data_IF_282923485741
#
_entry.id   IF_282923485741
#
_cell.length_a   1.000
_cell.length_b   1.000
_cell.length_c   1.000
_cell.angle_alpha   90.00
_cell.angle_beta   90.00
_cell.angle_gamma   90.00
#
_symmetry.space_group_name_H-M   'P 1'
#
loop_
_entity.id
_entity.type
_entity.pdbx_description
1 polymer ?
#
# COMPACT_ATOMS: atom_id res chain seq x y z
N UNK A 1 28.94 -3.25 -11.49
CA UNK A 1 27.77 -2.29 -11.19
C UNK A 1 26.64 -3.24 -11.50
N UNK A 2 26.59 -3.36 -12.47
CA UNK A 2 25.05 -4.69 -12.70
C UNK A 2 24.94 -5.69 -11.75
N UNK A 3 25.54 -5.97 -11.13
CA UNK A 3 25.64 -7.42 -10.13
C UNK A 3 24.84 -6.89 -8.65
N UNK A 4 25.08 -5.63 -8.07
CA UNK A 4 25.07 -4.92 -7.33
C UNK A 4 23.77 -4.45 -7.26
N UNK A 5 23.49 -4.28 -8.78
CA UNK A 5 22.11 -3.32 -9.27
C UNK A 5 21.05 -4.46 -8.84
N UNK A 6 21.26 -5.91 -9.61
CA UNK A 6 20.30 -6.90 -9.62
C UNK A 6 19.93 -7.35 -7.87
N UNK A 7 21.17 -7.01 -7.58
CA UNK A 7 20.81 -7.47 -5.86
C UNK A 7 20.24 -6.79 -4.96
N UNK A 8 20.15 -5.70 -5.41
CA UNK A 8 19.24 -4.61 -4.07
C UNK A 8 17.68 -4.77 -4.73
N UNK A 9 17.66 -5.15 -5.97
CA UNK A 9 16.30 -5.07 -6.38
C UNK A 9 15.38 -6.13 -6.07
N UNK A 10 16.27 -7.54 -6.14
CA UNK A 10 16.13 -8.58 -5.18
C UNK A 10 15.55 -8.43 -3.61
N UNK A 11 15.96 -7.34 -2.54
CA UNK A 11 16.21 -7.11 -1.57
C UNK A 11 14.55 -6.82 -1.28
N UNK A 12 14.34 -5.40 -2.03
CA UNK A 12 13.51 -5.17 -1.88
C UNK A 12 12.39 -6.15 -2.11
N UNK A 13 12.03 -6.80 -3.50
CA UNK A 13 11.15 -7.42 -3.89
C UNK A 13 11.09 -8.61 -2.66
N UNK A 14 12.02 -9.12 -1.91
CA UNK A 14 11.84 -9.57 -0.88
C UNK A 14 11.41 -9.38 0.54
N UNK A 15 11.39 -7.91 0.86
CA UNK A 15 10.97 -7.71 2.23
C UNK A 15 9.57 -7.28 1.51
N UNK A 16 8.83 -6.88 0.26
CA UNK A 16 7.67 -6.82 0.04
C UNK A 16 6.69 -8.21 0.38
N UNK A 17 7.40 -9.06 0.03
CA UNK A 17 6.70 -10.66 0.14
C UNK A 17 7.12 -10.92 1.43
N UNK A 18 7.92 -10.62 2.41
CA UNK A 18 7.90 -10.51 3.61
C UNK A 18 6.90 -10.33 4.75
N UNK A 19 6.43 -8.94 4.14
CA UNK A 19 5.72 -8.06 4.68
C UNK A 19 4.03 -8.47 4.41
N UNK A 20 3.88 -9.21 3.44
CA UNK A 20 2.83 -9.65 2.57
C UNK A 20 2.55 -10.99 3.33
N UNK A 21 3.73 -11.91 3.45
CA UNK A 21 3.27 -13.35 4.34
C UNK A 21 2.95 -12.72 5.94
N UNK A 22 3.90 -11.88 6.44
CA UNK A 22 3.73 -11.85 8.08
C UNK A 22 2.15 -11.24 8.37
N UNK A 23 1.33 -10.09 6.96
CA UNK A 23 0.35 -9.55 7.78
C UNK A 23 -0.52 -10.70 7.10
N UNK A 24 -0.27 -11.49 6.35
CA UNK A 24 -1.92 -12.97 5.90
C UNK A 24 -1.53 -13.85 7.27
N UNK A 25 -0.17 -14.56 7.15
CA UNK A 25 -0.16 -15.52 8.48
C UNK A 25 -0.72 -14.66 10.06
N UNK A 26 -0.39 -13.16 10.28
CA UNK A 26 -1.29 -12.88 11.13
C UNK A 26 -3.05 -12.68 11.03
N UNK A 27 -3.15 -12.32 10.05
CA UNK A 27 -4.94 -12.85 9.67
C UNK A 27 -5.30 -14.21 9.90
N UNK A 28 -4.79 -15.30 9.45
CA UNK A 28 -4.95 -16.54 9.73
C UNK A 28 -5.32 -17.09 11.11
N UNK A 29 -4.23 -16.66 11.88
CA UNK A 29 -3.74 -16.60 13.32
C UNK A 29 -4.98 -16.07 14.21
N UNK A 30 -5.26 -14.61 13.74
CA UNK A 30 -6.26 -13.88 14.63
C UNK A 30 -7.80 -14.05 14.01
N UNK A 31 -7.73 -14.81 13.08
CA UNK A 31 -9.23 -15.57 12.62
C UNK A 31 -9.88 -16.62 13.62
N UNK A 32 -9.26 -17.44 14.44
CA UNK A 32 -9.24 -17.88 15.75
C UNK A 32 -9.70 -16.94 16.83
N UNK A 33 -9.77 -15.69 16.86
CA UNK A 33 -9.83 -14.93 17.91
C UNK A 33 -11.25 -13.72 17.89
N UNK A 34 -12.15 -14.25 17.03
CA UNK A 34 -13.20 -13.68 16.59
C UNK A 34 -14.08 -13.29 17.47
N UNK A 35 -14.73 -12.15 17.52
CA UNK A 35 -16.07 -11.55 19.36
C UNK A 35 -14.84 -11.63 20.60
N UNK A 36 -13.50 -12.02 20.60
CA UNK A 36 -12.64 -11.33 21.91
C UNK A 36 -12.47 -10.03 21.43
N UNK A 37 -12.24 -9.52 22.79
CA UNK A 37 -11.60 -7.99 22.92
C UNK A 37 -10.85 -7.94 24.24
N UNK A 38 -9.61 -8.00 24.04
CA UNK A 38 -8.55 -7.40 24.80
C UNK A 38 -7.80 -6.75 25.57
N UNK A 39 -7.63 -5.82 26.13
CA UNK A 39 -6.85 -4.16 26.59
C UNK A 39 -5.44 -5.07 26.14
N UNK A 40 -4.62 -4.26 25.12
CA UNK A 40 -3.08 -4.07 25.38
C UNK A 40 -2.65 -3.19 25.89
N UNK A 41 -3.19 -1.84 25.37
CA UNK A 41 -2.90 -0.64 26.76
C UNK A 41 -4.24 -0.26 27.37
N UNK A 42 -4.69 -0.68 28.22
CA UNK A 42 -5.75 0.52 29.19
C UNK A 42 -6.28 1.05 28.37
N UNK A 43 -7.76 1.56 27.90
CA UNK A 43 -8.28 2.60 27.65
C UNK A 43 -8.05 3.40 26.34
N UNK A 44 -7.20 2.65 25.82
CA UNK A 44 -6.35 3.16 24.28
C UNK A 44 -6.59 2.39 23.32
N UNK A 45 -5.93 0.90 23.50
CA UNK A 45 -5.47 -0.12 22.61
C UNK A 45 -6.10 -1.59 22.60
N UNK A 46 -6.85 -1.74 22.08
CA UNK A 46 -7.61 -3.30 22.18
C UNK A 46 -7.13 -4.14 20.98
N UNK A 47 -6.54 -5.56 21.59
CA UNK A 47 -7.10 -6.44 20.37
C UNK A 47 -8.31 -7.15 20.28
N UNK A 48 -9.18 -6.53 19.12
CA UNK A 48 -10.37 -6.59 18.88
C UNK A 48 -10.68 -7.24 17.42
N UNK A 49 -10.81 -8.70 16.87
CA UNK A 49 -10.73 -9.04 15.85
C UNK A 49 -12.02 -8.75 15.10
N UNK A 50 -12.05 -8.05 13.66
CA UNK A 50 -13.48 -7.49 13.61
C UNK A 50 -13.20 -7.71 11.73
N UNK A 51 -14.42 -8.61 11.06
CA UNK A 51 -14.48 -8.53 9.56
C UNK A 51 -15.00 -7.32 9.03
N UNK A 52 -14.22 -6.28 8.45
CA UNK A 52 -14.65 -4.57 7.95
C UNK A 52 -15.07 -5.31 6.43
N UNK A 53 -16.34 -5.43 6.06
CA UNK A 53 -16.97 -6.07 4.98
C UNK A 53 -17.34 -4.26 4.15
N UNK A 54 -16.79 -2.99 4.85
CA UNK A 54 -17.06 -2.02 3.99
C UNK A 54 -16.06 -2.18 3.06
N UNK A 55 -15.01 -2.53 3.31
CA UNK A 55 -13.92 -2.81 2.13
C UNK A 55 -12.85 -1.57 1.95
N UNK A 56 -13.14 -0.20 2.75
CA UNK A 56 -12.55 0.74 3.29
C UNK A 56 -12.89 1.55 4.05
N UNK A 57 -12.34 2.59 5.12
CA UNK A 57 -12.85 3.47 5.41
C UNK A 57 -13.79 4.57 5.16
N UNK A 58 -13.39 5.47 4.12
CA UNK A 58 -14.02 6.23 2.98
C UNK A 58 -15.67 5.60 2.78
N UNK A 59 -15.85 4.35 2.19
CA UNK A 59 -17.14 3.79 2.29
C UNK A 59 -17.56 3.82 3.25
N UNK A 60 -17.28 3.40 4.55
CA UNK A 60 -17.84 3.22 6.12
C UNK A 60 -18.51 4.59 6.36
N UNK A 61 -17.31 5.72 6.51
CA UNK A 61 -17.56 6.62 7.12
C UNK A 61 -18.87 7.69 6.12
N UNK A 62 -18.68 8.04 4.92
CA UNK A 62 -20.09 8.20 3.91
C UNK A 62 -20.74 7.51 3.63
N UNK A 63 -20.94 6.28 4.33
CA UNK A 63 -22.08 5.23 3.89
C UNK A 63 -22.56 5.40 2.40
N UNK A 64 -21.25 4.84 1.67
CA UNK A 64 -21.02 5.59 -0.10
C UNK A 64 -22.20 3.81 -0.57
N UNK A 65 -21.92 2.88 -0.11
CA UNK A 65 -22.63 1.83 -0.31
C UNK A 65 -21.74 0.71 -1.40
N UNK A 66 -20.26 1.08 -1.95
CA UNK A 66 -19.73 0.55 -2.49
C UNK A 66 -19.39 -0.80 -2.47
N UNK A 67 -19.94 -1.50 -3.53
CA UNK A 67 -19.92 -2.90 -3.24
C UNK A 67 -18.47 -3.73 -3.52
N UNK A 68 -17.69 -5.16 -3.38
CA UNK A 68 -16.45 -5.60 -3.03
C UNK A 68 -16.14 -5.29 -4.43
N UNK A 69 -16.90 -5.59 -5.68
CA UNK A 69 -16.37 -5.17 -7.17
C UNK A 69 -15.21 -3.84 -7.42
N UNK A 70 -16.43 -2.91 -6.97
CA UNK A 70 -15.50 -1.31 -6.86
C UNK A 70 -14.38 -1.78 -6.19
N UNK A 71 -14.40 -2.07 -5.46
CA UNK A 71 -13.49 -2.28 -4.78
C UNK A 71 -12.06 -2.84 -4.83
N UNK A 72 -12.05 -3.92 -5.85
CA UNK A 72 -11.35 -4.66 -6.18
C UNK A 72 -10.91 -3.99 -7.69
N UNK A 73 -11.54 -3.29 -8.25
CA UNK A 73 -10.73 -2.62 -9.48
C UNK A 73 -10.19 -1.70 -9.14
N UNK A 74 -10.74 -0.55 -7.79
CA UNK A 74 -10.09 0.54 -7.25
C UNK A 74 -8.72 0.14 -7.15
N UNK A 75 -8.36 -1.33 -6.40
CA UNK A 75 -6.95 -1.64 -5.61
C UNK A 75 -6.52 -1.71 -7.07
N UNK A 76 -6.73 -2.87 -8.08
CA UNK A 76 -6.27 -2.25 -9.21
C UNK A 76 -5.79 -2.11 -9.69
N UNK A 77 -6.33 -0.86 -10.36
CA UNK A 77 -6.08 -0.07 -10.61
C UNK A 77 -4.93 1.11 -9.92
N UNK A 78 -5.11 1.32 -8.52
CA UNK A 78 -3.80 1.41 -8.41
C UNK A 78 -2.55 1.22 -7.77
N UNK A 79 -3.00 -0.42 -7.55
CA UNK A 79 -1.43 -1.53 -7.85
C UNK A 79 -1.03 -0.82 -9.26
N UNK A 80 -1.74 -0.67 -10.40
CA UNK A 80 -1.23 -1.10 -11.81
C UNK A 80 -0.33 0.75 -12.03
N UNK A 81 -0.95 1.51 -11.55
CA UNK A 81 -0.08 2.57 -11.73
C UNK A 81 0.46 3.08 -10.46
N UNK A 82 0.69 2.45 -9.39
CA UNK A 82 2.00 2.63 -8.38
C UNK A 82 3.18 1.57 -9.16
N UNK A 83 2.96 0.48 -9.50
CA UNK A 83 4.05 -0.53 -10.14
C UNK A 83 4.50 0.61 -11.47
N UNK A 84 4.51 1.35 -12.02
CA UNK A 84 4.71 1.96 -12.90
C UNK A 84 5.10 3.57 -12.67
N UNK A 85 4.72 3.65 -11.63
CA UNK A 85 5.24 5.04 -10.93
C UNK A 85 6.59 4.91 -10.48
N UNK A 86 6.88 3.82 -9.72
CA UNK A 86 7.97 3.09 -9.32
C UNK A 86 8.86 2.99 -10.23
N UNK A 87 8.70 2.23 -11.08
CA UNK A 87 9.48 1.81 -12.55
C UNK A 87 9.86 3.00 -13.02
N UNK A 88 8.81 4.31 -13.29
CA UNK A 88 9.11 5.20 -14.01
C UNK A 88 10.44 6.07 -13.37
N UNK A 89 10.41 6.29 -11.98
CA UNK A 89 11.32 6.86 -10.70
C UNK A 89 12.87 6.08 -11.01
N UNK A 90 12.59 5.01 -10.95
CA UNK A 90 13.55 4.20 -10.75
C UNK A 90 14.59 4.12 -12.37
N UNK A 91 13.89 4.88 -13.37
CA UNK A 91 14.22 4.75 -14.82
C UNK A 91 14.97 6.38 -14.89
N UNK A 92 14.14 7.15 -13.99
CA UNK A 92 14.63 8.61 -14.14
C UNK A 92 15.79 9.13 -12.98
N UNK A 93 15.46 8.58 -11.85
CA UNK A 93 16.32 8.86 -10.64
C UNK A 93 17.53 8.01 -10.47
N UNK A 94 18.79 8.57 -10.06
CA UNK A 94 19.70 7.47 -9.90
C UNK A 94 19.10 6.59 -8.58
N UNK A 95 19.61 5.80 -8.32
CA UNK A 95 19.46 5.06 -7.29
C UNK A 95 19.13 5.13 -5.80
N UNK A 96 18.08 5.64 -5.57
CA UNK A 96 17.40 6.01 -4.11
C UNK A 96 17.32 5.25 -3.00
N UNK A 97 17.28 4.87 -1.71
CA UNK A 97 17.12 3.64 -0.92
C UNK A 97 15.51 4.57 -0.43
N UNK A 98 15.34 5.69 -0.44
CA UNK A 98 14.06 6.21 -0.31
C UNK A 98 13.26 5.73 -0.59
N UNK A 99 13.32 5.48 -2.14
CA UNK A 99 12.00 5.10 -3.46
C UNK A 99 12.03 3.55 -3.33
N UNK A 100 12.84 2.70 -3.00
CA UNK A 100 12.67 1.63 -2.33
C UNK A 100 11.93 1.35 -1.21
N UNK A 101 12.31 1.73 -0.04
CA UNK A 101 11.60 1.96 1.13
C UNK A 101 9.88 2.57 0.95
N UNK A 102 9.73 3.38 0.37
CA UNK A 102 8.18 3.74 -0.15
C UNK A 102 7.89 2.73 -0.76
N UNK A 103 8.23 2.08 -1.87
CA UNK A 103 7.74 0.72 -2.62
C UNK A 103 7.55 -0.25 -1.80
N UNK A 104 8.06 -0.63 -0.79
CA UNK A 104 8.14 -1.84 -0.19
C UNK A 104 6.93 -1.38 0.54
N UNK A 105 6.76 -0.45 1.08
CA UNK A 105 5.50 -0.20 2.06
C UNK A 105 4.20 -0.21 1.51
N UNK A 106 3.83 0.81 -0.25
CA UNK A 106 3.25 0.59 -1.41
C UNK A 106 2.54 -0.89 -1.24
N UNK A 107 3.40 -1.39 -2.02
CA UNK A 107 3.30 -2.58 -3.10
C UNK A 107 2.75 -3.38 -1.74
N UNK A 108 3.28 -3.57 -0.65
CA UNK A 108 2.90 -4.79 0.52
C UNK A 108 1.01 -4.58 0.58
N UNK A 109 1.58 -3.04 1.21
CA UNK A 109 -0.05 -2.14 1.68
C UNK A 109 -1.52 -2.63 0.41
N UNK A 110 -1.11 -2.19 -0.34
CA UNK A 110 -1.75 -2.73 -1.61
C UNK A 110 -2.38 -4.27 -2.25
N UNK A 111 -1.41 -4.68 -2.09
CA UNK A 111 -1.46 -6.41 -2.41
C UNK A 111 -2.04 -6.97 -1.33
N UNK A 112 -1.67 -6.48 0.15
CA UNK A 112 -2.28 -7.14 1.32
C UNK A 112 -3.77 -7.19 0.90
N UNK A 113 -4.02 -5.68 0.66
CA UNK A 113 -5.83 -5.19 0.67
C UNK A 113 -6.39 -5.90 -0.46
N UNK A 114 -5.70 -6.50 -1.89
CA UNK A 114 -6.15 -7.14 -2.45
C UNK A 114 -6.48 -8.35 -2.34
N UNK A 115 -5.61 -8.99 -1.57
CA UNK A 115 -5.56 -10.22 -1.18
C UNK A 115 -6.82 -10.26 -0.16
N UNK A 116 -7.01 -8.99 0.44
CA UNK A 116 -7.98 -9.44 2.02
C UNK A 116 -9.45 -9.23 1.17
N UNK A 117 -9.43 -8.34 0.01
CA UNK A 117 -10.92 -8.27 -0.87
C UNK A 117 -11.08 -9.67 -1.74
N UNK A 118 -10.15 -10.43 -1.86
CA UNK A 118 -10.19 -11.52 -2.57
C UNK A 118 -10.31 -12.58 -2.06
N UNK A 119 -10.07 -12.49 -0.88
CA UNK A 119 -10.14 -13.90 0.22
C UNK A 119 -11.38 -13.84 1.05
N UNK A 120 -10.94 -13.19 1.80
CA UNK A 120 -11.69 -12.78 2.77
C UNK A 120 -13.08 -12.35 2.56
N UNK A 121 -13.67 -11.45 1.45
CA UNK A 121 -14.59 -10.76 1.17
C UNK A 121 -15.06 -9.49 2.06
N UNK A 122 -13.74 -8.63 3.04
CA UNK A 122 -13.57 -7.74 3.65
C UNK A 122 -12.03 -7.72 4.10
N UNK A 123 -11.69 -6.99 5.54
CA UNK A 123 -10.79 -6.93 5.44
C UNK A 123 -11.09 -7.14 7.04
N UNK A 124 -10.11 -8.62 7.67
CA UNK A 124 -9.73 -9.20 8.99
C UNK A 124 -9.34 -7.66 9.70
N UNK A 125 -10.04 -6.84 10.54
CA UNK A 125 -8.94 -6.05 11.08
C UNK A 125 -9.23 -6.27 12.73
N UNK A 126 -7.83 -6.00 13.43
CA UNK A 126 -7.67 -6.55 14.66
C UNK A 126 -7.24 -5.72 15.80
N UNK A 127 -6.89 -4.71 15.57
CA UNK A 127 -6.16 -3.67 16.33
C UNK A 127 -7.44 -2.73 16.51
N UNK A 128 -8.31 -2.54 17.86
CA UNK A 128 -8.74 -1.35 18.03
C UNK A 128 -8.15 -0.20 18.69
N UNK A 129 -8.02 1.23 18.02
CA UNK A 129 -8.17 2.44 19.16
C UNK A 129 -9.36 2.80 18.85
N UNK A 130 -9.66 2.87 20.88
CA UNK A 130 -10.67 3.03 21.24
C UNK A 130 -11.34 4.59 21.20
N UNK A 131 -12.36 4.59 20.04
CA UNK A 131 -13.34 5.66 19.91
C UNK A 131 -12.74 6.57 18.33
N UNK A 132 -12.04 5.53 17.78
CA UNK A 132 -11.57 5.57 16.58
C UNK A 132 -11.53 4.26 15.28
N UNK A 133 -10.73 3.64 14.94
CA UNK A 133 -11.18 2.48 14.05
C UNK A 133 -10.58 1.27 14.72
N UNK A 134 -10.71 0.09 14.09
CA UNK A 134 -10.22 -1.48 14.01
C UNK A 134 -9.30 -0.86 12.94
N UNK A 135 -7.87 -1.03 13.02
CA UNK A 135 -7.19 -1.66 11.59
C UNK A 135 -6.13 -3.31 12.09
N UNK A 136 -5.20 -3.25 11.11
CA UNK A 136 -4.27 -4.24 10.88
C UNK A 136 -2.86 -3.93 10.58
N UNK A 137 -2.39 -4.33 9.91
CA UNK A 137 -0.79 -4.00 9.51
C UNK A 137 -0.72 -3.79 8.59
N UNK A 138 -1.54 -3.90 7.12
CA UNK A 138 -1.70 -3.56 6.31
C UNK A 138 -2.17 -1.60 6.07
N UNK A 139 -3.25 -1.49 7.21
CA UNK A 139 -3.11 -0.16 7.26
C UNK A 139 -1.89 0.76 8.06
N UNK A 140 -0.93 0.02 8.80
CA UNK A 140 0.13 0.69 9.26
C UNK A 140 0.98 0.68 7.82
N UNK A 141 0.99 -0.11 7.00
CA UNK A 141 2.05 0.26 5.36
C UNK A 141 1.64 1.13 4.95
N UNK A 142 0.27 1.22 4.58
CA UNK A 142 -0.03 2.78 3.88
C UNK A 142 0.24 3.98 4.81
N UNK A 143 -0.19 3.71 5.79
CA UNK A 143 0.40 5.41 6.84
C UNK A 143 1.94 5.55 6.53
N UNK A 144 2.69 4.29 6.81
CA UNK A 144 4.18 4.84 7.19
C UNK A 144 4.47 5.51 5.80
N UNK A 145 4.53 4.68 4.08
CA UNK A 145 4.02 5.18 2.68
C UNK A 145 3.63 6.66 2.74
N UNK A 146 2.42 6.85 3.58
CA UNK A 146 1.95 8.18 3.21
C UNK A 146 2.61 9.50 4.03
N UNK A 147 3.32 9.06 5.42
CA UNK A 147 4.04 9.67 6.19
C UNK A 147 4.98 9.82 5.50
N UNK A 148 6.14 8.93 5.03
CA UNK A 148 7.22 9.44 4.47
C UNK A 148 6.97 10.18 3.10
N UNK A 149 6.05 9.92 2.33
CA UNK A 149 5.67 11.32 1.10
C UNK A 149 5.58 12.54 0.72
N UNK A 150 4.81 12.46 2.16
CA UNK A 150 4.50 14.11 3.01
C UNK A 150 6.14 14.51 3.48
N UNK A 151 6.68 13.66 4.28
CA UNK A 151 8.13 13.96 4.74
C UNK A 151 8.91 14.49 3.49
N UNK A 152 8.80 14.00 2.89
CA UNK A 152 9.74 13.81 1.23
C UNK A 152 9.40 15.08 0.52
N UNK A 153 7.99 15.66 0.50
CA UNK A 153 7.32 17.01 -0.18
C UNK A 153 8.10 17.94 0.87
N UNK A 154 7.46 18.14 1.85
CA UNK A 154 8.18 18.98 2.57
C UNK A 154 9.61 19.30 2.79
N UNK A 155 9.97 18.29 2.75
CA UNK A 155 11.85 18.85 2.86
C UNK A 155 12.11 18.97 1.14
N UNK A 156 11.56 18.77 0.35
CA UNK A 156 12.00 19.21 -1.15
C UNK A 156 10.95 20.44 -1.92
N UNK A 157 9.95 20.95 -0.40
CA UNK A 157 9.08 22.15 -1.05
C UNK A 157 9.59 22.64 -2.25
N UNK A 158 10.68 23.32 -2.32
CA UNK A 158 11.00 24.44 -3.93
C UNK A 158 11.54 23.49 -5.08
N UNK A 159 11.57 22.38 -4.47
CA UNK A 159 12.13 21.50 -6.18
C UNK A 159 10.43 21.29 -6.69
N UNK A 160 9.56 20.49 -5.52
CA UNK A 160 8.21 20.36 -6.05
C UNK A 160 7.77 21.39 -6.33
N UNK A 161 7.39 22.52 -5.80
CA UNK A 161 6.65 23.60 -6.51
C UNK A 161 7.13 24.15 -7.56
N UNK A 162 8.33 23.70 -8.55
CA UNK A 162 8.64 23.61 -9.90
C UNK A 162 8.52 22.84 -11.22
N UNK A 163 7.91 21.68 -10.18
CA UNK A 163 7.18 20.78 -11.18
C UNK A 163 6.35 20.88 -12.35
N UNK A 164 5.94 20.92 -13.21
CA UNK A 164 4.88 20.67 -14.18
C UNK A 164 4.50 19.55 -14.24
N UNK A 165 3.11 19.61 -13.49
CA UNK A 165 2.45 18.61 -13.57
C UNK A 165 1.66 17.99 -15.13
N UNK A 166 1.70 18.79 -15.79
CA UNK A 166 0.66 18.45 -17.01
C UNK A 166 1.96 17.83 -17.68
N UNK A 167 3.09 18.63 -17.75
CA UNK A 167 4.82 17.84 -18.24
C UNK A 167 5.07 16.46 -18.12
N UNK A 168 5.29 16.68 -16.53
CA UNK A 168 5.45 15.25 -15.31
C UNK A 168 4.24 13.94 -16.34
N UNK A 169 2.88 14.07 -16.07
CA UNK A 169 1.81 13.34 -16.79
C UNK A 169 1.88 12.93 -17.61
N UNK A 170 2.64 13.61 -18.46
CA UNK A 170 2.86 13.30 -20.16
C UNK A 170 4.27 12.70 -20.54
N UNK A 171 5.13 12.64 -19.32
CA UNK A 171 6.29 12.00 -19.84
C UNK A 171 6.03 10.87 -19.07
N UNK A 172 5.12 10.79 -17.91
CA UNK A 172 4.75 9.17 -17.13
C UNK A 172 3.56 8.06 -17.76
N UNK A 173 2.93 8.75 -19.04
CA UNK A 173 2.05 8.01 -19.76
C UNK A 173 2.87 7.58 -20.83
N UNK A 174 3.54 8.09 -21.83
CA UNK A 174 4.47 8.04 -22.61
C UNK A 174 5.68 6.71 -22.07
N UNK A 175 5.70 7.47 -21.19
CA UNK A 175 6.78 6.09 -20.43
C UNK A 175 6.01 4.46 -20.21
N UNK A 176 4.93 4.74 -19.98
CA UNK A 176 4.16 3.71 -19.90
C UNK A 176 3.70 2.75 -20.89
N UNK A 177 3.41 3.64 -22.23
CA UNK A 177 2.51 3.17 -23.78
C UNK A 177 4.11 2.67 -24.36
N UNK A 178 5.26 3.39 -23.95
CA UNK A 178 6.41 2.74 -24.59
C UNK A 178 6.94 1.39 -24.34
N UNK A 179 6.54 1.08 -22.96
CA UNK A 179 7.25 0.00 -22.19
C UNK A 179 6.12 -1.54 -22.61
N UNK A 180 4.81 -1.04 -22.59
CA UNK A 180 3.81 -2.15 -23.23
C UNK A 180 4.15 -2.28 -24.49
N UNK A 181 4.37 -1.43 -25.54
CA UNK A 181 4.46 -1.37 -26.73
C UNK A 181 6.63 -2.47 -27.03
N UNK A 182 7.32 -2.40 -26.07
CA UNK A 182 8.42 -2.90 -26.05
C UNK A 182 8.81 -4.00 -25.36
N UNK A 183 7.32 -4.85 -24.85
CA UNK A 183 6.86 -6.50 -24.54
C UNK A 183 5.89 -6.92 -25.28
N UNK A 184 5.88 -6.02 -26.53
CA UNK A 184 5.16 -6.85 -27.31
C UNK A 184 5.84 -7.17 -29.08
N UNK A 185 7.15 -7.30 -28.64
CA UNK A 185 8.20 -7.82 -29.62
C UNK A 185 9.13 -8.86 -28.85
#
# INVERSE_FOLDING_TARGET
MKKIIKNKNKITETMILALIILEQGIKIIVKAYYGIKTPIIKDILYFAPVLNDNYSYINSLFNLGWGRIFHILLVVFVLFFSYYAFKYLEAKAAKNSMINILKIFLLAGIICSLIDKIFWNGSLDYILLKGFFVFDLKDCYLTIFEVLVIMLIIKNGKKVSKINDKELLKDYIKFIKKDFLTRGE
#
